data_IF_288430648022
#
_entry.id   IF_288430648022
#
_cell.length_a   1.000
_cell.length_b   1.000
_cell.length_c   1.000
_cell.angle_alpha   90.00
_cell.angle_beta   90.00
_cell.angle_gamma   90.00
#
_symmetry.space_group_name_H-M   'P 1'
#
loop_
_entity.id
_entity.type
_entity.pdbx_description
1 polymer ?
#
# COMPACT_ATOMS: atom_id res chain seq x y z
N UNK A 1 6.00 30.77 -35.68
CA UNK A 1 5.47 29.37 -35.39
C UNK A 1 5.97 29.38 -34.14
N UNK A 2 4.77 28.97 -33.11
CA UNK A 2 5.27 29.24 -31.89
C UNK A 2 5.09 27.22 -31.55
N UNK A 3 5.77 26.87 -31.08
CA UNK A 3 6.45 25.43 -30.69
C UNK A 3 5.77 24.85 -29.56
N UNK A 4 4.81 23.54 -30.38
CA UNK A 4 4.26 22.90 -29.51
C UNK A 4 4.78 22.10 -28.39
N UNK A 5 4.69 23.11 -27.23
CA UNK A 5 5.34 22.35 -25.82
C UNK A 5 4.38 20.67 -25.39
N UNK A 6 4.47 19.61 -26.22
CA UNK A 6 4.38 18.55 -25.91
C UNK A 6 4.29 18.53 -24.48
N UNK A 7 2.70 18.76 -23.87
CA UNK A 7 3.08 18.10 -22.20
C UNK A 7 3.19 16.73 -22.13
N UNK A 8 4.51 16.48 -21.76
CA UNK A 8 5.04 14.98 -21.84
C UNK A 8 3.60 14.13 -20.31
N UNK A 9 2.99 13.66 -21.05
CA UNK A 9 1.60 12.81 -20.18
C UNK A 9 2.54 11.85 -19.00
N UNK A 10 3.10 12.33 -17.88
CA UNK A 10 3.65 11.41 -16.96
C UNK A 10 2.76 10.63 -16.93
N UNK A 11 3.23 8.93 -16.90
CA UNK A 11 2.11 7.89 -16.93
C UNK A 11 2.17 7.81 -15.40
N UNK A 12 1.16 7.16 -15.26
CA UNK A 12 0.43 6.72 -13.85
C UNK A 12 1.35 5.39 -13.85
N UNK A 13 1.98 5.50 -12.34
CA UNK A 13 2.74 4.69 -11.75
C UNK A 13 1.78 2.93 -11.60
N UNK A 14 -0.02 3.26 -11.18
CA UNK A 14 -0.63 2.81 -11.09
C UNK A 14 -1.85 3.02 -12.13
N UNK A 15 -2.37 1.85 -12.67
CA UNK A 15 -3.79 2.46 -13.51
C UNK A 15 -4.67 1.25 -13.49
N UNK A 16 -6.24 1.93 -13.09
CA UNK A 16 -7.20 1.02 -13.27
C UNK A 16 -8.22 1.40 -13.99
N UNK A 17 -8.84 0.94 -15.58
CA UNK A 17 -9.34 1.25 -16.57
C UNK A 17 -10.66 0.29 -16.37
N UNK A 18 -11.66 1.17 -16.28
CA UNK A 18 -12.98 0.18 -16.08
C UNK A 18 -12.88 -1.24 -15.52
N UNK A 19 -12.14 -1.56 -14.15
CA UNK A 19 -12.37 -2.42 -13.71
C UNK A 19 -13.65 -3.36 -13.13
N UNK A 20 -13.48 -4.59 -13.38
CA UNK A 20 -15.31 -4.86 -13.01
C UNK A 20 -14.35 -6.20 -12.57
N UNK A 21 -14.70 -7.25 -11.19
CA UNK A 21 -14.76 -8.20 -11.00
C UNK A 21 -15.69 -8.84 -10.10
N UNK A 22 -16.14 -10.04 -11.05
CA UNK A 22 -17.00 -10.91 -10.24
C UNK A 22 -16.11 -12.55 -10.07
N UNK A 23 -17.13 -12.93 -8.68
CA UNK A 23 -16.15 -14.52 -8.48
C UNK A 23 -17.77 -14.64 -7.92
N UNK A 24 -18.34 -16.42 -8.12
CA UNK A 24 -19.05 -16.91 -8.21
C UNK A 24 -20.43 -16.05 -8.13
N UNK A 25 -20.77 -15.62 -9.05
CA UNK A 25 -22.04 -14.66 -9.54
C UNK A 25 -21.77 -13.81 -8.42
N UNK A 26 -20.96 -13.10 -7.72
CA UNK A 26 -21.31 -12.46 -7.16
C UNK A 26 -20.07 -11.24 -7.50
N UNK A 27 -20.67 -9.40 -7.75
CA UNK A 27 -20.25 -8.82 -8.38
C UNK A 27 -19.40 -8.16 -7.12
N UNK A 28 -17.76 -7.82 -7.20
CA UNK A 28 -17.00 -7.36 -6.36
C UNK A 28 -16.50 -6.07 -6.32
N UNK A 29 -15.89 -6.07 -7.90
CA UNK A 29 -16.07 -4.39 -8.49
C UNK A 29 -16.21 -4.37 -9.44
N UNK A 30 -17.47 -3.08 -9.54
CA UNK A 30 -17.98 -2.97 -11.09
C UNK A 30 -17.51 -1.20 -11.63
N UNK A 31 -16.93 -1.52 -12.78
CA UNK A 31 -16.59 -0.08 -13.59
C UNK A 31 -15.06 1.10 -12.42
N UNK A 32 -14.90 0.30 -12.19
CA UNK A 32 -13.66 0.92 -11.28
C UNK A 32 -12.30 1.88 -12.10
N UNK A 33 -12.43 2.41 -12.00
CA UNK A 33 -11.29 3.37 -12.54
C UNK A 33 -10.80 4.52 -11.93
N UNK A 34 -9.34 4.74 -12.20
CA UNK A 34 -8.70 5.88 -11.48
C UNK A 34 -7.13 5.52 -11.35
N UNK A 35 -6.28 6.34 -11.51
CA UNK A 35 -5.25 6.38 -12.03
C UNK A 35 -3.91 6.58 -10.27
N UNK A 36 -2.63 6.43 -10.21
CA UNK A 36 -1.98 6.81 -8.63
C UNK A 36 -0.68 7.08 -9.87
N UNK A 37 -0.35 8.44 -9.66
CA UNK A 37 0.92 9.13 -9.84
C UNK A 37 2.21 8.60 -9.40
N UNK A 38 3.40 8.69 -9.53
CA UNK A 38 4.08 8.63 -8.89
C UNK A 38 4.60 9.66 -7.67
N UNK A 39 5.13 9.20 -6.26
CA UNK A 39 5.52 10.18 -4.97
C UNK A 39 3.52 10.27 -4.14
N UNK A 40 2.53 9.34 -5.48
CA UNK A 40 1.33 10.22 -4.52
C UNK A 40 0.80 9.25 -3.76
N UNK A 41 0.46 9.22 -2.64
CA UNK A 41 -0.76 8.30 -1.82
C UNK A 41 -1.87 8.27 -2.03
N UNK A 42 -2.47 7.34 -2.41
CA UNK A 42 -3.76 7.14 -3.10
C UNK A 42 -4.02 5.98 -1.85
N UNK A 43 -5.17 6.48 -0.37
CA UNK A 43 -5.69 6.02 0.43
C UNK A 43 -7.27 5.39 -0.19
N UNK A 44 -7.71 4.05 -0.38
CA UNK A 44 -8.99 3.52 -0.51
C UNK A 44 -9.45 3.46 0.70
N UNK A 45 -10.59 4.37 0.99
CA UNK A 45 -11.61 4.17 2.04
C UNK A 45 -12.61 3.24 1.94
N UNK A 46 -13.62 2.92 2.87
CA UNK A 46 -14.37 1.96 2.51
C UNK A 46 -15.08 1.06 3.69
N UNK A 47 -16.02 0.76 3.98
CA UNK A 47 -16.63 -0.53 4.80
C UNK A 47 -16.36 -2.00 4.43
N UNK A 48 -15.94 -2.75 5.56
CA UNK A 48 -15.67 -4.44 5.33
C UNK A 48 -16.53 -4.43 4.27
N UNK A 49 -16.16 -5.32 2.78
CA UNK A 49 -16.58 -5.92 1.67
C UNK A 49 -16.81 -4.78 0.81
N UNK A 50 -16.21 -3.95 0.53
CA UNK A 50 -16.20 -2.68 -0.36
C UNK A 50 -15.45 -2.96 -1.66
N UNK A 51 -14.62 -4.09 -1.84
CA UNK A 51 -13.89 -4.07 -2.66
C UNK A 51 -12.20 -4.25 -2.63
N UNK A 52 -11.65 -3.03 -1.91
CA UNK A 52 -10.69 -2.73 -1.17
C UNK A 52 -9.20 -3.18 -1.51
N UNK A 53 -9.22 -4.45 -0.78
CA UNK A 53 -8.30 -5.75 -0.30
C UNK A 53 -8.19 -6.36 -1.58
N UNK A 54 -9.56 -6.31 -2.38
CA UNK A 54 -9.40 -6.93 -4.10
C UNK A 54 -9.23 -6.21 -5.18
N UNK A 55 -8.87 -4.80 -4.98
CA UNK A 55 -8.12 -3.52 -6.26
C UNK A 55 -6.69 -3.74 -5.74
N UNK A 56 -6.08 -4.17 -4.69
CA UNK A 56 -4.71 -4.58 -3.80
C UNK A 56 -4.47 -5.54 -4.64
N UNK A 57 -4.63 -6.49 -4.28
CA UNK A 57 -4.28 -8.02 -5.27
C UNK A 57 -4.53 -7.66 -6.40
N UNK A 58 -5.15 -7.08 -7.13
CA UNK A 58 -5.45 -6.79 -8.74
C UNK A 58 -3.68 -6.17 -9.23
N UNK A 59 -3.83 -5.06 -8.49
CA UNK A 59 -2.45 -4.51 -8.75
C UNK A 59 -1.00 -5.12 -8.61
N UNK A 60 -1.18 -6.06 -7.43
CA UNK A 60 -0.32 -7.26 -7.23
C UNK A 60 0.32 -8.36 -8.05
N UNK A 61 -1.00 -8.55 -9.42
CA UNK A 61 -1.09 -9.68 -10.13
C UNK A 61 -1.30 -11.14 -8.93
N UNK A 62 -2.01 -10.81 -7.40
CA UNK A 62 -2.67 -11.91 -6.97
C UNK A 62 -3.86 -12.31 -7.55
N UNK A 63 -4.86 -11.19 -7.99
CA UNK A 63 -5.87 -11.24 -8.70
C UNK A 63 -6.22 -10.46 -10.22
N UNK A 64 -7.05 -11.04 -11.16
CA UNK A 64 -6.68 -10.61 -12.34
C UNK A 64 -8.50 -9.94 -12.30
N UNK A 65 -8.47 -8.85 -13.35
CA UNK A 65 -10.27 -8.85 -13.33
C UNK A 65 -10.58 -9.38 -14.16
N UNK A 66 -12.27 -9.28 -14.14
CA UNK A 66 -12.98 -9.99 -14.89
C UNK A 66 -13.39 -9.47 -16.48
N UNK A 67 -13.44 -8.18 -16.39
CA UNK A 67 -13.71 -6.64 -17.22
C UNK A 67 -12.32 -5.49 -17.20
N UNK A 68 -12.34 -4.86 -18.08
CA UNK A 68 -11.22 -3.98 -17.76
C UNK A 68 -9.43 -4.54 -17.35
N UNK A 69 -8.79 -3.47 -17.19
CA UNK A 69 -7.28 -3.64 -17.25
C UNK A 69 -7.07 -2.91 -16.06
N UNK A 70 -5.68 -3.60 -15.27
CA UNK A 70 -4.95 -2.57 -14.16
C UNK A 70 -3.44 -2.99 -14.76
N UNK A 71 -2.83 -1.46 -14.79
CA UNK A 71 -1.61 -1.28 -15.26
C UNK A 71 -0.73 -1.50 -14.16
N UNK A 72 0.52 -1.93 -13.90
CA UNK A 72 1.64 -1.11 -13.10
C UNK A 72 2.89 -0.64 -14.31
N UNK A 73 3.39 0.46 -14.04
CA UNK A 73 4.64 0.94 -14.41
C UNK A 73 4.20 1.09 -16.55
N UNK A 74 2.81 1.00 -16.82
CA UNK A 74 2.64 1.14 -17.98
C UNK A 74 2.02 -0.15 -18.90
N UNK A 75 2.14 -1.03 -18.13
CA UNK A 75 2.11 -2.27 -18.49
C UNK A 75 0.74 -3.40 -17.78
N UNK A 76 0.44 -4.16 -18.48
CA UNK A 76 -0.87 -4.77 -17.94
C UNK A 76 -0.14 -5.74 -16.74
N UNK A 77 -0.92 -6.01 -15.64
CA UNK A 77 -0.95 -6.81 -14.96
C UNK A 77 -0.36 -8.17 -14.99
N UNK A 78 -1.61 -8.88 -16.01
CA UNK A 78 -1.59 -10.17 -16.82
C UNK A 78 -0.03 -10.24 -17.81
N UNK A 79 0.88 -8.85 -18.30
CA UNK A 79 1.73 -9.39 -19.16
C UNK A 79 2.69 -9.18 -18.63
N UNK A 80 3.24 -8.69 -16.54
CA UNK A 80 4.28 -8.99 -16.14
C UNK A 80 4.33 -10.29 -15.82
N UNK A 81 5.76 -11.00 -15.78
CA UNK A 81 5.86 -11.86 -15.11
C UNK A 81 5.94 -11.73 -13.70
N UNK A 82 4.84 -12.82 -13.29
CA UNK A 82 4.46 -12.47 -11.55
C UNK A 82 5.05 -12.64 -10.35
N UNK A 83 6.42 -12.99 -10.98
CA UNK A 83 7.03 -12.80 -9.68
C UNK A 83 7.97 -11.46 -10.03
N UNK A 84 8.39 -10.85 -10.72
CA UNK A 84 9.28 -9.71 -10.89
C UNK A 84 8.20 -8.71 -10.62
N UNK A 85 6.73 -8.97 -11.12
CA UNK A 85 6.09 -7.82 -10.44
C UNK A 85 5.57 -7.52 -8.94
N UNK A 86 5.62 -8.76 -8.38
CA UNK A 86 5.46 -9.27 -6.51
C UNK A 86 6.96 -8.66 -6.33
N UNK A 87 8.19 -9.13 -6.64
CA UNK A 87 9.29 -8.31 -6.41
C UNK A 87 9.16 -6.42 -6.21
N UNK A 88 8.61 -6.08 -7.03
CA UNK A 88 9.00 -4.41 -7.34
C UNK A 88 7.88 -4.20 -6.64
N UNK A 89 6.89 -4.62 -5.94
CA UNK A 89 6.38 -3.81 -4.84
C UNK A 89 6.16 -4.47 -3.62
N UNK A 90 6.29 -3.39 -2.36
CA UNK A 90 6.22 -3.74 -1.24
C UNK A 90 4.64 -4.24 -1.02
N UNK A 91 4.26 -5.12 -0.38
CA UNK A 91 3.50 -5.33 0.50
C UNK A 91 2.91 -5.51 1.87
N UNK A 92 2.48 -4.82 2.54
CA UNK A 92 2.13 -4.75 3.96
C UNK A 92 0.94 -5.84 4.03
N UNK A 93 0.75 -6.34 4.75
CA UNK A 93 -0.79 -7.41 4.79
C UNK A 93 -1.08 -7.31 5.95
N UNK A 94 -2.74 -7.14 6.18
CA UNK A 94 -3.25 -6.94 7.59
C UNK A 94 -2.50 -7.78 8.67
N UNK A 95 -2.23 -9.21 8.59
CA UNK A 95 -1.62 -9.85 9.61
C UNK A 95 -0.20 -10.08 9.53
N UNK A 96 0.57 -9.33 9.55
CA UNK A 96 2.08 -8.57 8.48
C UNK A 96 2.67 -9.78 8.31
N UNK A 97 2.22 -11.14 8.48
CA UNK A 97 2.91 -12.32 7.40
C UNK A 97 4.33 -12.71 7.51
N UNK A 98 4.81 -12.33 8.86
CA UNK A 98 6.37 -13.06 9.17
C UNK A 98 6.72 -14.16 8.92
N UNK A 99 7.54 -14.64 8.06
CA UNK A 99 8.05 -15.59 8.01
C UNK A 99 8.30 -16.30 9.79
N UNK A 100 7.71 -17.29 10.21
CA UNK A 100 7.95 -17.65 11.92
C UNK A 100 9.20 -18.65 11.97
N UNK A 101 9.56 -18.80 11.20
CA UNK A 101 11.14 -19.77 11.26
C UNK A 101 12.27 -18.97 10.69
N UNK A 102 12.02 -17.89 10.80
CA UNK A 102 12.85 -16.79 9.95
C UNK A 102 13.19 -15.73 11.11
N UNK A 103 14.46 -15.16 11.28
CA UNK A 103 15.25 -14.16 12.34
C UNK A 103 14.02 -12.45 11.65
N UNK A 104 14.33 -11.80 12.35
CA UNK A 104 14.01 -10.32 12.17
C UNK A 104 15.00 -10.19 10.48
N UNK A 105 15.92 -10.24 10.78
CA UNK A 105 16.71 -9.47 9.86
C UNK A 105 16.36 -10.80 8.34
N UNK A 106 16.22 -11.62 8.59
CA UNK A 106 15.84 -12.94 7.36
C UNK A 106 14.70 -12.75 6.63
N UNK A 107 13.50 -11.78 7.28
CA UNK A 107 12.38 -11.70 7.01
C UNK A 107 12.61 -10.23 6.19
N UNK A 108 13.04 -9.40 6.91
CA UNK A 108 13.86 -7.78 5.71
C UNK A 108 14.49 -8.34 5.05
N UNK A 109 15.62 -8.76 4.88
CA UNK A 109 16.74 -8.97 3.86
C UNK A 109 16.22 -10.43 2.85
N UNK A 110 14.87 -10.48 2.71
CA UNK A 110 14.74 -11.98 1.85
C UNK A 110 14.17 -11.45 0.30
N UNK A 111 13.44 -10.52 0.40
CA UNK A 111 13.71 -9.67 -1.07
C UNK A 111 14.96 -9.38 -1.87
N UNK A 112 15.86 -9.08 -1.33
CA UNK A 112 16.82 -8.41 -1.76
C UNK A 112 17.79 -9.51 -1.90
N UNK A 113 17.96 -10.30 -1.04
CA UNK A 113 18.40 -11.59 -1.39
C UNK A 113 17.97 -12.41 -2.48
N UNK A 114 16.53 -12.58 -2.73
CA UNK A 114 16.28 -13.55 -4.16
C UNK A 114 16.59 -12.19 -5.32
N UNK A 115 16.71 -10.77 -5.36
CA UNK A 115 17.17 -9.86 -6.28
C UNK A 115 18.67 -9.99 -6.52
N UNK A 116 19.48 -10.95 -5.42
CA UNK A 116 21.00 -11.18 -5.50
C UNK A 116 21.96 -10.04 -5.08
N UNK A 117 21.06 -9.35 -4.24
CA UNK A 117 22.02 -7.99 -3.78
C UNK A 117 22.99 -9.18 -2.77
N UNK A 118 24.53 -8.30 -2.94
CA UNK A 118 25.97 -9.14 -2.14
C UNK A 118 24.95 -8.82 -0.30
N UNK A 119 25.47 -9.83 0.43
CA UNK A 119 24.84 -10.05 1.30
C UNK A 119 25.44 -8.74 2.75
N UNK A 120 26.50 -8.47 2.14
CA UNK A 120 27.15 -7.14 2.88
C UNK A 120 26.06 -5.98 2.81
N UNK A 121 25.72 -5.62 0.86
CA UNK A 121 24.40 -5.07 0.99
C UNK A 121 23.14 -4.98 1.63
N UNK A 122 22.94 -6.74 1.96
CA UNK A 122 21.45 -6.18 2.53
C UNK A 122 21.51 -7.07 3.93
N UNK A 123 22.71 -6.95 4.20
CA UNK A 123 22.99 -6.35 5.70
C UNK A 123 22.34 -4.75 6.31
N UNK A 124 23.86 -3.98 5.48
CA UNK A 124 23.15 -2.64 5.74
C UNK A 124 22.03 -2.25 5.45
N UNK A 125 21.39 -2.78 4.55
CA UNK A 125 20.08 -2.24 4.13
C UNK A 125 18.90 -2.70 5.25
N UNK A 126 19.12 -3.78 6.07
CA UNK A 126 17.99 -3.87 7.26
C UNK A 126 18.67 -3.63 8.32
N UNK A 127 19.66 -3.30 8.18
CA UNK A 127 21.07 -2.37 9.97
C UNK A 127 19.56 -0.64 9.85
N UNK A 128 19.47 -0.40 8.78
CA UNK A 128 19.20 1.25 8.11
C UNK A 128 17.82 0.75 8.61
N UNK A 129 17.16 -0.30 7.49
CA UNK A 129 15.45 -0.13 7.71
C UNK A 129 14.75 -0.37 9.47
N UNK A 130 15.89 -1.06 10.28
CA UNK A 130 15.01 -1.19 11.67
C UNK A 130 15.17 -0.06 12.17
N UNK A 131 16.43 0.78 11.77
CA UNK A 131 16.86 2.12 12.70
C UNK A 131 15.58 2.78 12.37
N UNK A 132 14.98 2.85 11.10
CA UNK A 132 14.27 4.31 10.84
C UNK A 132 12.97 3.42 11.23
N UNK A 133 12.63 2.15 11.53
CA UNK A 133 11.21 1.77 12.33
C UNK A 133 11.34 1.68 13.52
N UNK A 134 12.42 2.58 14.17
CA UNK A 134 12.29 2.26 15.95
C UNK A 134 12.95 1.31 16.38
N UNK A 135 13.83 -0.33 15.52
CA UNK A 135 13.88 -1.00 16.34
C UNK A 135 15.74 -1.51 16.22
N UNK A 136 16.18 -1.31 17.37
CA UNK A 136 17.42 -0.79 17.19
C UNK A 136 18.24 -2.52 16.67
N UNK A 137 19.00 -2.55 15.89
CA UNK A 137 19.34 -3.79 15.11
C UNK A 137 20.21 -4.63 16.02
N UNK A 138 20.78 -4.30 17.02
CA UNK A 138 22.05 -5.35 17.77
C UNK A 138 21.01 -5.99 18.61
N UNK A 139 19.74 -5.64 19.48
CA UNK A 139 18.71 -6.02 19.70
C UNK A 139 17.89 -6.82 19.01
N UNK A 140 16.92 -6.78 18.38
CA UNK A 140 15.99 -7.01 16.98
C UNK A 140 16.20 -7.90 15.77
N UNK A 141 17.72 -7.81 15.02
CA UNK A 141 18.25 -8.70 14.24
C UNK A 141 18.18 -9.89 14.34
N UNK A 142 18.33 -10.54 15.05
CA UNK A 142 18.69 -11.78 15.53
C UNK A 142 16.93 -12.28 16.62
N UNK A 143 16.00 -11.75 16.85
CA UNK A 143 14.93 -12.50 17.19
C UNK A 143 13.67 -12.71 16.34
N UNK A 144 13.24 -13.75 16.92
CA UNK A 144 11.91 -14.44 15.83
C UNK A 144 10.61 -13.65 15.84
N UNK A 145 9.67 -13.65 15.11
CA UNK A 145 8.68 -12.82 14.82
C UNK A 145 7.70 -13.25 16.56
N UNK A 146 8.01 -14.56 17.04
CA UNK A 146 7.00 -14.94 18.47
C UNK A 146 7.69 -14.28 19.60
N UNK A 147 9.17 -13.84 19.45
CA UNK A 147 9.84 -13.03 20.19
C UNK A 147 9.70 -11.13 20.49
N UNK A 148 8.01 -10.77 19.54
CA UNK A 148 7.89 -9.27 18.96
C UNK A 148 6.62 -8.88 19.64
N UNK A 149 6.34 -7.82 20.09
CA UNK A 149 5.04 -7.39 20.07
C UNK A 149 4.04 -7.10 18.73
N UNK A 150 3.00 -6.97 18.65
CA UNK A 150 2.19 -6.82 17.47
C UNK A 150 2.58 -5.57 16.88
N UNK A 151 2.82 -4.28 17.52
CA UNK A 151 3.40 -3.42 16.99
C UNK A 151 4.84 -3.45 16.52
N UNK A 152 5.96 -4.22 17.11
CA UNK A 152 7.21 -4.68 16.80
C UNK A 152 7.12 -5.24 15.25
N UNK A 153 6.21 -6.77 15.53
CA UNK A 153 5.90 -7.14 14.22
C UNK A 153 5.48 -6.50 13.04
N UNK A 154 4.68 -5.54 12.97
CA UNK A 154 4.06 -4.45 11.72
C UNK A 154 5.23 -3.41 11.26
N UNK A 155 6.34 -3.37 12.11
CA UNK A 155 7.34 -2.64 12.01
C UNK A 155 8.17 -3.26 11.42
N UNK A 156 8.30 -4.22 11.46
CA UNK A 156 9.03 -5.37 10.65
C UNK A 156 8.82 -5.71 9.19
N UNK A 157 7.49 -5.96 9.46
CA UNK A 157 6.60 -5.83 8.27
C UNK A 157 7.03 -4.98 6.96
N UNK A 158 6.65 -3.40 7.49
CA UNK A 158 6.86 -2.24 6.79
C UNK A 158 8.64 -2.32 6.31
N UNK A 159 9.71 -2.77 6.64
CA UNK A 159 10.76 -2.80 6.99
C UNK A 159 10.93 -4.00 5.66
N UNK A 160 10.56 -5.07 5.94
CA UNK A 160 10.27 -5.69 4.67
C UNK A 160 10.10 -5.37 3.58
N UNK A 161 8.82 -4.67 3.75
CA UNK A 161 8.15 -4.44 2.11
C UNK A 161 8.94 -3.42 1.58
N UNK A 162 9.69 -2.40 2.53
CA UNK A 162 10.62 -1.86 1.93
C UNK A 162 11.90 -2.60 1.37
N UNK A 163 11.93 -3.13 2.00
CA UNK A 163 13.45 -3.53 1.67
C UNK A 163 14.88 -3.64 0.30
N UNK A 164 13.96 -4.20 -0.86
CA UNK A 164 14.00 -4.08 -2.18
C UNK A 164 14.07 -2.91 -3.00
N UNK A 165 13.63 -1.96 -1.84
CA UNK A 165 13.52 -0.25 -2.60
C UNK A 165 12.78 -0.09 -3.76
N UNK A 166 11.06 -0.99 -3.51
CA UNK A 166 10.10 -0.97 -4.65
C UNK A 166 9.67 0.75 -5.04
N UNK A 167 9.62 0.59 -6.10
CA UNK A 167 8.69 2.05 -6.37
C UNK A 167 7.21 2.02 -5.79
N UNK A 168 6.36 1.19 -5.61
CA UNK A 168 5.37 0.83 -5.25
C UNK A 168 5.07 0.39 -3.98
N UNK A 169 3.97 0.88 -2.57
CA UNK A 169 3.79 0.20 -1.80
C UNK A 169 2.60 0.03 -1.43
N UNK A 170 1.95 -1.00 -1.18
CA UNK A 170 0.58 -1.91 -0.87
C UNK A 170 0.78 -1.57 0.52
N UNK A 171 -0.40 -1.08 0.94
CA UNK A 171 -0.85 -1.38 2.70
C UNK A 171 -2.16 -1.68 2.95
N UNK A 172 -2.65 -3.24 3.35
CA UNK A 172 -3.85 -3.26 3.64
C UNK A 172 -4.29 -3.79 4.71
N UNK A 173 -4.86 -2.29 5.48
CA UNK A 173 -5.51 -1.86 6.91
C UNK A 173 -4.17 -2.12 7.79
N UNK A 174 -3.01 -1.67 7.83
CA UNK A 174 -1.67 -1.78 8.44
C UNK A 174 -1.91 -1.88 9.72
N UNK A 175 -2.92 -1.16 10.32
CA UNK A 175 -3.33 -0.18 11.77
C UNK A 175 -4.48 -0.93 12.60
N UNK A 176 -4.94 -1.99 11.78
CA UNK A 176 -6.26 -2.46 12.47
C UNK A 176 -5.96 -3.45 13.65
N UNK A 177 -4.99 -3.97 13.68
CA UNK A 177 -4.69 -4.93 15.00
C UNK A 177 -4.10 -3.99 16.14
N UNK A 178 -3.59 -2.99 15.89
CA UNK A 178 -2.96 -2.08 17.21
C UNK A 178 -3.55 -1.56 18.03
N UNK A 179 -2.94 -1.06 19.21
CA UNK A 179 -3.58 -0.67 20.18
C UNK A 179 -3.75 1.07 19.52
N UNK A 180 -4.03 1.71 20.44
CA UNK A 180 -4.46 3.53 19.69
C UNK A 180 -2.83 3.86 19.79
N UNK A 181 -2.20 3.63 21.08
CA UNK A 181 -0.68 4.64 21.25
C UNK A 181 0.49 3.98 20.23
N UNK A 182 0.25 2.84 19.68
CA UNK A 182 1.19 2.06 18.99
C UNK A 182 0.73 2.72 17.12
N UNK A 183 -0.71 2.59 17.33
CA UNK A 183 -0.89 3.40 15.95
C UNK A 183 -1.00 4.61 15.49
N UNK A 184 -0.89 5.59 16.84
CA UNK A 184 -0.39 6.84 16.41
C UNK A 184 1.11 7.01 15.96
N UNK A 185 1.90 6.14 16.84
CA UNK A 185 3.22 6.23 16.49
C UNK A 185 3.68 5.80 14.95
N UNK A 186 3.22 4.48 14.64
CA UNK A 186 2.88 4.05 13.30
C UNK A 186 2.83 4.83 12.04
N UNK A 187 1.79 5.03 12.34
CA UNK A 187 1.19 6.85 11.51
C UNK A 187 2.32 7.84 11.40
N UNK A 188 2.86 7.83 12.42
CA UNK A 188 3.64 8.99 12.31
C UNK A 188 4.68 8.52 11.74
N UNK A 189 5.63 7.29 12.17
CA UNK A 189 6.87 6.81 11.19
C UNK A 189 6.18 6.57 9.81
N UNK A 190 4.73 6.23 9.31
CA UNK A 190 4.93 6.35 7.85
C UNK A 190 4.67 7.52 7.18
N UNK A 191 4.44 8.97 7.60
CA UNK A 191 4.47 9.98 7.29
C UNK A 191 5.82 10.55 6.82
N UNK A 192 6.77 10.56 8.39
CA UNK A 192 8.52 10.39 7.84
C UNK A 192 8.64 9.65 7.04
N UNK A 193 8.55 8.65 6.78
CA UNK A 193 9.02 7.79 5.84
C UNK A 193 8.55 8.14 4.36
N UNK A 194 7.00 8.79 4.08
CA UNK A 194 6.59 9.26 2.55
C UNK A 194 7.55 10.52 2.18
N UNK A 195 7.77 11.42 3.43
CA UNK A 195 7.74 12.43 3.22
C UNK A 195 9.75 12.27 2.40
N UNK A 196 10.33 11.30 3.42
CA UNK A 196 11.89 10.61 3.02
C UNK A 196 12.16 10.16 1.94
N UNK A 197 11.20 9.39 1.27
CA UNK A 197 11.14 8.25 0.40
C UNK A 197 10.74 8.66 -0.70
N UNK A 198 9.77 9.59 -1.03
CA UNK A 198 8.92 10.08 -2.01
C UNK A 198 8.02 8.87 -2.64
N UNK A 199 7.93 7.47 -1.95
CA UNK A 199 7.46 6.19 -2.60
C UNK A 199 5.64 6.71 -2.73
N UNK A 200 5.33 5.98 -3.81
CA UNK A 200 3.92 5.88 -4.32
C UNK A 200 3.44 4.63 -3.40
N UNK A 201 2.03 5.10 -3.11
CA UNK A 201 1.28 4.23 -1.98
C UNK A 201 -0.07 4.20 -2.71
N UNK A 202 -0.50 3.38 -2.32
CA UNK A 202 -2.04 2.40 -2.24
C UNK A 202 -2.22 2.06 -0.81
N UNK A 203 -3.23 2.58 0.39
CA UNK A 203 -3.13 2.25 1.32
C UNK A 203 -4.71 2.05 1.51
N UNK A 204 -4.95 0.90 2.00
CA UNK A 204 -6.68 0.36 2.56
C UNK A 204 -7.01 0.93 3.77
N UNK A 205 -7.81 1.36 4.09
CA UNK A 205 -8.30 1.49 5.21
C UNK A 205 -9.71 2.18 5.10
N UNK A 206 -10.38 1.25 6.79
CA UNK A 206 -11.95 1.41 6.85
C UNK A 206 -12.30 3.10 7.93
N UNK A 207 -10.95 3.44 8.54
CA UNK A 207 -11.00 4.83 9.27
C UNK A 207 -10.47 6.27 8.34
N UNK A 208 -11.29 6.73 8.95
CA UNK A 208 -11.53 8.29 7.88
C UNK A 208 -10.15 9.08 8.61
N UNK A 209 -9.93 8.85 9.45
CA UNK A 209 -9.16 9.78 10.09
C UNK A 209 -7.50 9.29 9.60
N UNK A 210 -7.64 8.21 9.52
CA UNK A 210 -6.22 7.76 9.05
C UNK A 210 -6.02 8.56 7.26
N UNK A 211 -7.45 7.86 6.49
CA UNK A 211 -7.59 8.59 4.81
C UNK A 211 -6.79 9.88 4.78
N UNK A 212 -7.53 10.79 5.61
CA UNK A 212 -7.20 12.07 5.55
C UNK A 212 -5.40 12.86 6.43
N UNK A 213 -5.12 11.89 7.03
CA UNK A 213 -3.79 11.97 7.77
C UNK A 213 -2.70 11.16 7.26
N UNK A 214 -3.16 10.18 6.14
CA UNK A 214 -2.42 9.53 5.45
C UNK A 214 -1.93 9.87 3.73
N UNK A 215 -3.27 9.98 3.42
CA UNK A 215 -3.75 10.51 1.90
C UNK A 215 -2.81 11.82 1.22
N UNK A 216 -2.54 11.70 0.02
CA UNK A 216 -2.97 12.87 -0.64
C UNK A 216 -3.78 13.02 -1.40
N UNK A 217 -4.59 11.75 -2.10
CA UNK A 217 -6.09 11.58 -2.62
C UNK A 217 -6.66 10.48 -1.50
N UNK A 218 -8.07 10.44 -1.83
CA UNK A 218 -8.73 9.64 -1.08
C UNK A 218 -9.89 9.53 -1.59
N UNK A 219 -9.82 7.65 -2.40
CA UNK A 219 -10.93 7.49 -2.91
C UNK A 219 -11.96 6.01 -1.86
N UNK A 220 -12.85 6.99 -2.07
CA UNK A 220 -14.07 6.28 -1.36
C UNK A 220 -14.68 5.06 -2.69
N UNK A 221 -14.72 3.66 -1.98
CA UNK A 221 -15.26 2.37 -2.27
C UNK A 221 -16.22 1.84 -1.66
N UNK A 222 -17.51 1.96 -2.51
CA UNK A 222 -18.71 1.97 -1.96
C UNK A 222 -19.52 0.70 -2.87
N UNK A 223 -19.87 -0.25 -2.43
CA UNK A 223 -20.10 -1.64 -2.72
C UNK A 223 -20.18 -2.15 -3.82
N UNK A 224 -18.34 -1.90 -4.51
CA UNK A 224 -17.51 -2.30 -5.50
C UNK A 224 -17.18 -0.82 -6.30
N UNK A 225 -18.05 -0.02 -6.25
CA UNK A 225 -17.88 1.15 -6.79
C UNK A 225 -17.07 2.48 -6.36
N UNK A 226 -16.11 3.20 -7.24
CA UNK A 226 -15.72 4.08 -7.00
C UNK A 226 -16.68 5.77 -6.68
N UNK A 227 -17.16 5.89 -5.72
CA UNK A 227 -17.96 6.76 -5.38
C UNK A 227 -17.44 8.54 -6.02
N UNK A 228 -15.92 8.46 -4.88
CA UNK A 228 -15.26 9.75 -4.70
C UNK A 228 -13.95 9.47 -4.82
N UNK A 229 -12.99 10.20 -5.35
CA UNK A 229 -11.46 10.60 -5.86
C UNK A 229 -11.32 12.03 -5.45
N UNK A 230 -10.51 12.61 -4.71
CA UNK A 230 -10.36 13.69 -4.30
C UNK A 230 -9.21 13.76 -3.23
N UNK A 231 -8.46 14.77 -3.03
CA UNK A 231 -7.79 15.42 -2.39
C UNK A 231 -8.10 15.71 -0.71
N UNK A 232 -7.66 15.25 0.76
CA UNK A 232 -8.10 15.51 1.77
C UNK A 232 -9.06 16.95 2.21
N UNK A 233 -8.83 17.67 0.89
CA UNK A 233 -9.61 19.23 2.05
C UNK A 233 -11.03 18.97 0.82
N UNK A 234 -10.72 18.22 -0.50
CA UNK A 234 -11.86 18.38 -1.40
C UNK A 234 -12.53 17.06 -0.79
N UNK A 235 -12.26 15.94 -0.20
CA UNK A 235 -13.36 15.32 0.22
C UNK A 235 -14.17 15.39 1.34
N UNK A 236 -13.59 16.31 2.39
CA UNK A 236 -14.31 17.01 3.54
C UNK A 236 -15.78 17.75 3.04
N UNK A 237 -15.91 17.97 2.13
CA UNK A 237 -16.93 18.56 1.06
C UNK A 237 -17.63 17.96 0.43
N UNK A 238 -17.42 16.37 0.21
CA UNK A 238 -18.07 15.16 -0.83
C UNK A 238 -19.74 15.67 0.35
N UNK A 239 -20.50 14.76 -0.59
CA UNK A 239 -21.92 15.31 -0.21
C UNK A 239 -22.96 13.95 -0.69
N UNK A 240 -21.80 12.92 -1.15
CA UNK A 240 -22.38 11.50 -1.28
C UNK A 240 -22.67 10.81 0.32
N UNK A 241 -23.95 10.19 0.56
CA UNK A 241 -24.41 9.29 1.49
C UNK A 241 -23.45 8.87 2.40
N UNK A 242 -22.71 7.49 1.89
CA UNK A 242 -21.46 7.01 2.57
C UNK A 242 -20.16 8.21 2.60
N UNK A 243 -20.22 8.85 1.77
CA UNK A 243 -18.68 10.08 2.35
C UNK A 243 -19.35 10.68 3.83
N UNK A 244 -20.74 11.60 3.45
CA UNK A 244 -21.29 12.08 4.77
C UNK A 244 -21.37 10.93 6.45
N UNK A 245 -21.29 9.59 6.08
CA UNK A 245 -21.42 8.78 6.80
C UNK A 245 -20.19 8.09 7.44
N UNK A 246 -19.08 8.57 6.55
CA UNK A 246 -17.86 8.79 7.05
C UNK A 246 -17.45 10.02 7.84
N UNK A 247 -17.76 11.17 6.89
CA UNK A 247 -17.34 12.15 7.66
C UNK A 247 -17.59 12.71 9.25
N UNK A 248 -19.18 12.35 9.12
CA UNK A 248 -19.90 12.56 10.61
C UNK A 248 -19.14 11.48 11.90
N UNK A 249 -18.44 10.16 11.49
CA UNK A 249 -17.64 9.88 12.79
C UNK A 249 -16.33 10.50 13.04
N UNK A 250 -15.88 11.74 12.50
CA UNK A 250 -14.69 12.59 12.57
C UNK A 250 -15.56 13.58 14.30
N UNK A 251 -16.44 13.71 14.63
CA UNK A 251 -17.04 14.44 15.67
C UNK A 251 -17.07 12.99 16.74
#
# INVERSE_FOLDING_TARGET
>A
MPGIRGIMRIMPLVEFRHVSYEVGGRQILTDVSFAVEAGETLVLLGRSGSGKTTALKMTNGMLFPTRGEVRVEGRSTREWDPIRLKRRIGYVIQEVGLFPHFTVEQNVGLVPKLEGWPDVDVQQRVERLLGEMGLPPDEYRGRYPRQLSGGQRQRVGVARALAADPPLLLFDEPFGALDPVTRVELQRQFLELRRNLQKTSIFVTHDIREALRLGTRIGLLTRGRLEVAADPQEFRNARTEEALSFLGGLD
#
